data_IF_928485460198
#
_entry.id   IF_928485460198
#
_cell.length_a   1.000
_cell.length_b   1.000
_cell.length_c   1.000
_cell.angle_alpha   90.00
_cell.angle_beta   90.00
_cell.angle_gamma   90.00
#
_symmetry.space_group_name_H-M   'P 1'
#
loop_
_entity.id
_entity.type
_entity.pdbx_description
1 polymer ?
#
# COMPACT_ATOMS: atom_id res chain seq x y z
N UNK A 1 -2.67 13.96 16.37
CA UNK A 1 -3.84 13.61 15.43
C UNK A 1 -4.71 12.04 15.97
N UNK A 2 -5.84 12.28 16.03
CA UNK A 2 -6.81 10.86 16.45
C UNK A 2 -6.37 9.29 16.27
N UNK A 3 -6.36 8.46 16.97
CA UNK A 3 -5.84 7.21 16.70
C UNK A 3 -7.39 6.81 16.02
N UNK A 4 -7.60 5.82 15.28
CA UNK A 4 -8.23 4.72 14.73
C UNK A 4 -8.88 4.63 15.92
N UNK A 5 -10.09 4.84 16.45
CA UNK A 5 -11.32 3.74 17.71
C UNK A 5 -11.79 2.68 17.14
N UNK A 6 -12.39 2.42 15.83
CA UNK A 6 -12.73 1.65 15.21
C UNK A 6 -12.44 0.59 14.26
N UNK A 7 -12.97 -0.08 13.95
CA UNK A 7 -12.99 -1.06 13.05
C UNK A 7 -13.93 -1.49 12.19
N UNK A 8 -13.41 -1.84 10.48
CA UNK A 8 -14.62 -2.39 10.16
C UNK A 8 -15.54 -2.63 10.53
N UNK A 9 -17.06 -3.54 10.00
CA UNK A 9 -17.71 -4.39 10.89
C UNK A 9 -17.26 -5.81 10.12
N UNK A 10 -17.21 -6.57 11.41
CA UNK A 10 -16.83 -7.84 11.10
C UNK A 10 -15.47 -8.49 11.78
N UNK A 11 -15.27 -9.62 11.56
CA UNK A 11 -13.82 -9.67 12.37
C UNK A 11 -12.62 -9.36 11.66
N UNK A 12 -12.04 -8.45 12.33
CA UNK A 12 -10.82 -7.58 12.52
C UNK A 12 -9.70 -8.37 13.43
N UNK A 13 -8.27 -8.65 12.79
CA UNK A 13 -7.20 -8.83 13.85
C UNK A 13 -6.37 -8.28 13.78
N UNK A 14 -7.04 -6.94 14.01
CA UNK A 14 -5.51 -6.12 13.53
C UNK A 14 -4.74 -5.85 14.85
N UNK A 15 -4.79 -6.41 15.89
CA UNK A 15 -4.35 -6.32 17.41
C UNK A 15 -4.45 -4.86 17.89
N UNK A 16 -5.34 -3.82 17.63
CA UNK A 16 -5.29 -2.24 18.03
C UNK A 16 -5.43 -2.62 19.43
N UNK A 17 -5.83 -3.10 20.42
CA UNK A 17 -5.93 -3.26 21.86
C UNK A 17 -4.48 -3.35 22.38
N UNK A 18 -3.92 -4.59 21.86
CA UNK A 18 -2.49 -4.68 21.94
C UNK A 18 -1.91 -3.60 21.71
N UNK A 19 -1.59 -2.76 20.46
CA UNK A 19 -0.87 -1.89 20.42
C UNK A 19 -1.59 -0.65 21.90
N UNK A 20 -2.74 -0.36 21.55
CA UNK A 20 -2.82 0.70 22.79
C UNK A 20 -2.87 0.35 23.91
N UNK A 21 -2.11 -0.95 24.35
CA UNK A 21 -1.87 -1.13 25.71
C UNK A 21 -0.40 -1.14 25.61
N UNK A 22 0.39 -1.21 24.71
CA UNK A 22 1.64 -1.49 25.02
C UNK A 22 1.95 0.09 24.64
N UNK A 23 3.12 0.90 25.63
CA UNK A 23 3.32 2.48 25.02
C UNK A 23 4.69 2.26 23.97
N UNK A 24 5.24 0.70 24.08
CA UNK A 24 6.12 1.29 23.17
C UNK A 24 6.11 0.35 21.95
N UNK A 25 4.74 -0.25 21.56
CA UNK A 25 4.68 -0.48 20.41
C UNK A 25 4.44 0.38 19.24
N UNK A 26 4.67 0.41 17.54
CA UNK A 26 4.71 1.74 16.87
C UNK A 26 3.41 1.60 16.54
N UNK A 27 2.68 2.57 16.78
CA UNK A 27 1.50 2.75 16.82
C UNK A 27 1.08 3.47 15.71
N UNK A 28 1.86 4.18 14.34
CA UNK A 28 1.32 4.62 13.14
C UNK A 28 0.52 4.06 12.70
N UNK A 29 0.31 2.24 12.67
CA UNK A 29 -1.24 1.96 11.73
C UNK A 29 -2.23 2.74 12.47
N UNK A 30 -2.62 2.95 13.12
CA UNK A 30 -3.77 3.19 14.09
C UNK A 30 -3.51 4.51 13.49
N UNK A 31 -3.00 5.56 13.24
CA UNK A 31 -3.15 6.72 12.40
C UNK A 31 -4.05 6.65 11.68
N UNK A 32 -4.34 5.76 10.21
CA UNK A 32 -4.79 5.48 9.17
C UNK A 32 -6.21 5.02 9.72
N UNK A 33 -6.88 6.11 10.06
CA UNK A 33 -8.69 6.10 10.20
C UNK A 33 -9.47 6.23 8.72
N UNK A 34 -10.42 6.09 8.86
CA UNK A 34 -11.39 5.95 7.59
C UNK A 34 -11.30 6.78 6.76
N UNK A 35 -11.32 8.36 7.32
CA UNK A 35 -11.13 9.31 6.61
C UNK A 35 -9.62 9.49 6.13
N UNK A 36 -8.18 8.84 6.74
CA UNK A 36 -7.35 8.82 6.21
C UNK A 36 -6.81 7.48 4.81
N UNK A 37 -7.92 6.74 5.37
CA UNK A 37 -7.72 5.49 3.97
C UNK A 37 -8.34 6.24 2.78
N UNK A 38 -9.37 6.37 3.03
CA UNK A 38 -9.89 7.43 1.65
C UNK A 38 -9.26 8.19 1.14
N UNK A 39 -8.65 9.21 1.93
CA UNK A 39 -7.74 10.03 1.42
C UNK A 39 -6.10 9.65 0.89
N UNK A 40 -5.91 8.34 1.04
CA UNK A 40 -5.03 7.65 0.61
C UNK A 40 -5.30 6.96 -0.66
N UNK A 41 -6.32 6.72 -0.80
CA UNK A 41 -7.42 5.83 -2.19
C UNK A 41 -7.19 6.23 -3.01
N UNK A 42 -7.50 7.84 -2.67
CA UNK A 42 -7.79 9.37 -3.60
C UNK A 42 -6.52 9.37 -4.32
N UNK A 43 -5.61 9.56 -3.31
CA UNK A 43 -3.96 10.06 -3.78
C UNK A 43 -3.30 8.99 -4.71
N UNK A 44 -3.78 7.43 -4.28
CA UNK A 44 -3.54 6.52 -5.11
C UNK A 44 -3.62 6.74 -6.82
N UNK A 45 -5.38 7.23 -6.64
CA UNK A 45 -5.70 7.18 -7.87
C UNK A 45 -5.72 8.53 -8.87
N UNK A 46 -4.54 9.16 -7.99
CA UNK A 46 -4.36 10.39 -8.77
C UNK A 46 -2.97 10.18 -9.22
N UNK A 47 -2.06 9.17 -9.07
CA UNK A 47 -0.77 8.64 -9.26
C UNK A 47 -0.42 9.25 -10.72
N UNK A 48 0.57 9.99 -11.13
CA UNK A 48 0.72 10.46 -12.27
C UNK A 48 2.16 9.88 -13.07
N UNK A 49 3.15 8.94 -12.05
CA UNK A 49 4.27 8.75 -12.86
C UNK A 49 4.74 7.80 -11.78
N UNK A 50 5.39 6.97 -12.40
CA UNK A 50 6.36 5.98 -11.41
C UNK A 50 6.70 6.46 -10.13
N UNK A 51 7.74 7.73 -10.41
CA UNK A 51 8.44 8.37 -9.42
C UNK A 51 7.31 8.98 -8.53
N UNK A 52 6.05 9.23 -8.87
CA UNK A 52 4.27 9.26 -7.64
C UNK A 52 4.33 8.33 -7.12
N UNK A 53 4.85 7.79 -8.10
CA UNK A 53 3.71 5.99 -7.20
C UNK A 53 5.44 5.64 -6.14
N UNK A 54 6.14 5.82 -6.53
CA UNK A 54 7.21 5.60 -5.14
C UNK A 54 7.35 7.07 -3.67
N UNK A 55 6.81 7.75 -4.20
CA UNK A 55 6.62 8.99 -3.08
C UNK A 55 5.47 8.77 -2.49
N UNK A 56 4.16 7.81 -3.06
CA UNK A 56 3.32 7.58 -2.12
C UNK A 56 4.14 6.58 -1.43
N UNK A 57 4.43 4.97 -1.64
CA UNK A 57 5.26 4.51 -1.05
C UNK A 57 6.09 4.60 0.27
N UNK A 58 6.41 5.87 0.05
CA UNK A 58 7.36 6.69 1.03
C UNK A 58 6.47 7.48 1.72
N UNK A 59 5.69 7.82 1.71
CA UNK A 59 4.49 8.04 2.47
C UNK A 59 3.52 7.23 3.63
N UNK A 60 3.34 6.11 2.68
CA UNK A 60 3.27 5.15 3.70
C UNK A 60 3.89 4.18 4.44
N UNK A 61 5.36 4.21 4.30
CA UNK A 61 6.52 3.73 4.96
C UNK A 61 6.49 4.91 6.48
N UNK A 62 6.58 6.06 6.13
CA UNK A 62 7.01 6.70 7.04
C UNK A 62 5.50 7.50 7.60
N UNK A 63 4.41 7.50 7.47
CA UNK A 63 3.23 7.72 8.17
C UNK A 63 2.67 6.01 8.68
N UNK A 64 2.87 5.17 8.44
CA UNK A 64 1.92 3.77 8.65
C UNK A 64 3.33 2.85 9.13
N UNK A 65 4.33 3.10 8.78
CA UNK A 65 5.63 2.42 9.38
C UNK A 65 5.08 0.95 8.57
N UNK A 66 4.56 0.50 7.19
CA UNK A 66 4.25 -0.58 6.24
C UNK A 66 4.91 -0.08 4.94
N UNK A 67 5.18 -1.31 4.50
CA UNK A 67 6.07 -1.48 3.29
C UNK A 67 5.03 -1.59 2.51
N UNK A 68 4.82 -0.88 1.06
CA UNK A 68 3.57 -1.24 0.30
C UNK A 68 4.37 -1.31 -0.76
N UNK A 69 4.32 -2.72 -1.10
CA UNK A 69 5.71 -3.64 -2.31
C UNK A 69 4.93 -3.61 -3.73
N UNK A 70 5.80 -3.22 -4.69
CA UNK A 70 5.26 -3.39 -5.94
C UNK A 70 6.43 -4.02 -6.90
N UNK A 71 6.16 -5.40 -7.07
CA UNK A 71 7.14 -5.77 -8.05
C UNK A 71 7.15 -6.54 -9.26
N UNK A 72 7.50 -6.35 -10.51
CA UNK A 72 6.75 -7.96 -11.30
C UNK A 72 6.64 -9.07 -10.81
N UNK A 73 6.07 -10.32 -10.85
CA UNK A 73 6.05 -11.13 -10.14
C UNK A 73 7.15 -12.46 -10.75
N UNK A 74 7.30 -13.70 -9.84
CA UNK A 74 8.55 -14.32 -10.46
C UNK A 74 8.19 -15.32 -11.39
N UNK A 75 7.10 -14.97 -11.96
CA UNK A 75 7.28 -15.56 -13.25
C UNK A 75 7.81 -14.98 -14.36
N UNK A 76 7.94 -15.93 -15.47
CA UNK A 76 9.14 -15.10 -16.43
C UNK A 76 8.13 -13.79 -17.51
N UNK A 77 6.97 -14.15 -17.46
CA UNK A 77 5.89 -14.04 -18.28
C UNK A 77 6.08 -11.70 -17.59
N UNK A 78 6.33 -10.94 -18.25
CA UNK A 78 6.76 -9.41 -18.03
C UNK A 78 4.86 -8.66 -18.60
N UNK A 79 4.32 -8.98 -17.21
CA UNK A 79 2.70 -8.28 -18.16
C UNK A 79 2.39 -7.39 -17.06
N UNK A 80 1.44 -6.66 -17.20
CA UNK A 80 1.04 -5.66 -16.32
C UNK A 80 0.20 -6.47 -15.29
N UNK A 81 -0.26 -7.52 -15.24
CA UNK A 81 -1.53 -8.53 -14.79
C UNK A 81 -0.36 -9.49 -13.51
N UNK A 82 0.82 -9.75 -14.04
CA UNK A 82 1.63 -10.08 -13.20
C UNK A 82 2.44 -9.38 -12.20
N UNK A 83 2.61 -7.88 -12.37
CA UNK A 83 3.00 -7.03 -11.45
C UNK A 83 2.23 -7.57 -9.67
N UNK A 84 3.26 -7.82 -8.75
CA UNK A 84 2.55 -7.94 -7.68
C UNK A 84 2.78 -6.65 -6.87
N UNK A 85 1.40 -6.57 -5.89
CA UNK A 85 1.38 -5.60 -5.56
C UNK A 85 0.80 -5.89 -4.11
N UNK A 86 1.36 -5.79 -2.84
CA UNK A 86 1.17 -6.16 -1.90
C UNK A 86 1.67 -4.84 -0.15
N UNK A 87 0.72 -4.98 0.63
CA UNK A 87 0.70 -4.32 1.99
C UNK A 87 1.29 -4.70 2.85
N UNK A 88 2.70 -4.61 3.24
CA UNK A 88 2.83 -5.50 4.15
C UNK A 88 2.12 -5.33 5.62
N UNK A 89 1.88 -7.04 5.95
CA UNK A 89 0.92 -6.94 6.98
C UNK A 89 1.58 -6.33 8.53
N UNK A 90 1.01 -5.33 9.02
CA UNK A 90 1.80 -4.90 10.62
C UNK A 90 0.37 -4.91 11.45
N UNK A 91 1.03 -5.24 12.70
CA UNK A 91 -0.01 -4.45 13.97
C UNK A 91 -0.69 -3.47 13.92
N UNK A 92 -2.33 -3.66 14.03
CA UNK A 92 -2.83 -2.35 14.26
C UNK A 92 -3.33 -1.83 12.81
N UNK A 93 -2.94 -2.78 11.72
CA UNK A 93 -2.91 -2.11 10.18
C UNK A 93 -4.24 -3.36 9.79
N UNK A 94 -5.30 -2.91 9.41
CA UNK A 94 -6.62 -3.69 9.89
C UNK A 94 -6.34 -4.60 7.72
N UNK A 95 -7.31 -5.63 7.91
CA UNK A 95 -7.05 -6.37 6.80
C UNK A 95 -7.90 -6.04 5.43
N UNK A 96 -8.92 -5.28 5.77
CA UNK A 96 -9.57 -4.63 4.67
C UNK A 96 -8.79 -3.38 3.70
N UNK A 97 -7.39 -2.24 4.77
CA UNK A 97 -6.90 -1.67 3.89
C UNK A 97 -5.69 -2.45 3.16
N UNK A 98 -5.44 -3.78 3.73
CA UNK A 98 -4.73 -4.99 3.03
C UNK A 98 -4.52 -5.04 1.76
N UNK A 99 -6.42 -5.11 1.81
CA UNK A 99 -6.65 -5.21 0.51
C UNK A 99 -7.21 -4.29 -0.31
N UNK A 100 -7.74 -3.03 -0.20
CA UNK A 100 -7.87 -2.13 -0.44
C UNK A 100 -7.05 -1.20 -1.37
N UNK A 101 -5.71 -1.12 -0.64
CA UNK A 101 -4.85 0.04 -0.76
C UNK A 101 -4.05 -0.81 -1.98
N UNK A 102 -3.48 -1.89 -1.96
CA UNK A 102 -3.48 -2.94 -3.51
C UNK A 102 -4.32 -2.66 -4.90
N UNK A 103 -5.68 -2.89 -4.22
CA UNK A 103 -6.52 -3.21 -5.24
C UNK A 103 -6.74 -1.28 -6.34
N UNK A 104 -6.35 -0.12 -5.61
CA UNK A 104 -6.56 1.07 -6.23
C UNK A 104 -5.37 1.15 -7.13
N UNK A 105 -3.90 0.92 -6.11
CA UNK A 105 -2.89 1.21 -7.10
C UNK A 105 -3.46 -0.13 -8.63
N UNK A 106 -3.57 -1.39 -8.35
CA UNK A 106 -3.94 -1.75 -9.51
C UNK A 106 -4.66 -1.60 -10.32
N UNK A 107 -5.82 -0.74 -10.00
CA UNK A 107 -6.43 0.30 -10.89
C UNK A 107 -6.05 0.72 -11.62
N UNK A 108 -5.04 1.80 -10.88
CA UNK A 108 -4.56 3.07 -11.40
C UNK A 108 -3.75 2.16 -12.43
N UNK A 109 -2.58 1.21 -12.28
CA UNK A 109 -1.81 0.98 -13.32
C UNK A 109 -2.70 0.40 -14.41
N UNK A 110 -3.80 -0.26 -14.41
CA UNK A 110 -4.53 -0.29 -15.65
C UNK A 110 -5.09 0.87 -16.37
N UNK A 111 -5.65 1.90 -15.60
CA UNK A 111 -5.85 3.25 -16.55
C UNK A 111 -5.00 3.76 -17.11
N UNK A 112 -3.39 3.59 -16.59
CA UNK A 112 -2.12 4.34 -16.68
C UNK A 112 -0.93 3.23 -17.21
N UNK A 113 -1.31 2.63 -17.90
CA UNK A 113 -0.22 1.80 -18.55
C UNK A 113 1.31 2.18 -18.53
N UNK A 114 1.46 3.45 -19.00
CA UNK A 114 2.65 3.68 -18.97
C UNK A 114 3.50 4.00 -17.69
N UNK A 115 2.71 3.83 -16.21
CA UNK A 115 3.42 3.86 -15.24
C UNK A 115 3.59 2.69 -14.90
N UNK A 116 2.90 1.51 -15.31
CA UNK A 116 3.01 0.10 -15.69
C UNK A 116 3.78 -0.72 -15.85
N UNK A 117 3.95 0.10 -16.99
CA UNK A 117 5.47 -0.56 -18.06
C UNK A 117 6.54 -0.10 -17.46
N UNK A 118 6.52 1.27 -16.97
CA UNK A 118 7.98 1.79 -16.28
C UNK A 118 8.35 0.79 -14.93
N UNK A 119 7.25 0.65 -14.04
CA UNK A 119 7.49 -0.45 -13.07
C UNK A 119 8.48 -1.62 -13.62
N UNK A 120 7.95 -2.31 -14.50
CA UNK A 120 8.24 -3.50 -15.41
C UNK A 120 10.22 -3.19 -15.81
N UNK A 121 9.91 -2.16 -16.53
CA UNK A 121 11.43 -1.71 -17.15
C UNK A 121 12.11 -1.33 -15.77
N UNK A 122 11.92 -0.85 -14.60
CA UNK A 122 12.71 -0.58 -13.89
C UNK A 122 13.60 -1.61 -12.83
N UNK A 123 13.09 -2.49 -12.96
CA UNK A 123 12.88 -4.03 -12.00
C UNK A 123 13.32 -4.85 -13.04
N UNK A 124 13.62 -4.44 -14.44
CA UNK A 124 14.76 -5.40 -15.41
C UNK A 124 15.81 -6.17 -15.12
N UNK A 125 15.83 -7.40 -15.01
CA UNK A 125 17.38 -8.29 -14.45
C UNK A 125 18.52 -7.26 -15.17
N UNK A 126 18.38 -6.98 -16.79
CA UNK A 126 19.38 -7.16 -17.66
C UNK A 126 19.41 -5.43 -17.96
N UNK A 127 19.01 -4.61 -16.83
CA UNK A 127 18.92 -3.18 -16.67
C UNK A 127 18.87 -2.44 -17.90
N UNK A 128 17.84 -2.60 -18.67
CA UNK A 128 17.22 -1.93 -20.03
C UNK A 128 17.42 -0.83 -19.86
N UNK A 129 18.31 -0.13 -20.16
CA UNK A 129 18.55 1.40 -19.61
C UNK A 129 18.13 2.63 -20.82
#
# INVERSE_FOLDING_TARGET
MPLRVECPPGACVCERDRLLADPQADQRPLLLTRQQEQKLIERIERVDSYADLQHVQGLIRNNLGAELRIAPGPNEVRTVRGIVIVLEERPGLCKKVRQSVPAAVRRRLAERLDIAYAILDANDLFGSG
#
